data_IF_838371290487
#
_entry.id   IF_838371290487
#
_cell.length_a   1.000
_cell.length_b   1.000
_cell.length_c   1.000
_cell.angle_alpha   90.00
_cell.angle_beta   90.00
_cell.angle_gamma   90.00
#
_symmetry.space_group_name_H-M   'P 1'
#
loop_
_entity.id
_entity.type
_entity.pdbx_description
1 polymer ?
#
# COMPACT_ATOMS: atom_id res chain seq x y z
N UNK A 1 4.97 14.51 22.53
CA UNK A 1 4.35 15.19 22.24
C UNK A 1 3.03 14.87 22.12
N UNK A 2 1.88 15.09 23.06
CA UNK A 2 0.61 14.75 22.63
C UNK A 2 -0.41 15.68 22.63
N UNK A 3 -0.47 16.82 21.49
CA UNK A 3 -1.01 17.71 21.38
C UNK A 3 -2.79 17.38 20.57
N UNK A 4 -3.83 16.59 21.14
CA UNK A 4 -4.77 16.44 20.72
C UNK A 4 -5.26 17.30 19.08
N UNK A 5 -5.05 18.76 19.32
CA UNK A 5 -5.33 19.35 18.35
C UNK A 5 -4.32 19.34 17.01
N UNK A 6 -3.01 19.03 17.15
CA UNK A 6 -2.23 18.83 16.25
C UNK A 6 -2.65 17.64 15.31
N UNK A 7 -3.01 16.78 15.70
CA UNK A 7 -3.49 15.25 15.27
C UNK A 7 -4.59 15.49 14.30
N UNK A 8 -6.07 16.53 14.91
CA UNK A 8 -6.38 16.59 14.37
C UNK A 8 -6.38 17.80 12.80
N UNK A 9 -5.29 18.62 13.50
CA UNK A 9 -4.64 19.52 12.26
C UNK A 9 -3.87 18.93 11.52
N UNK A 10 -3.18 17.95 11.53
CA UNK A 10 -3.33 16.92 10.47
C UNK A 10 -3.61 15.93 9.48
N UNK A 11 -5.20 15.38 10.17
CA UNK A 11 -5.75 15.16 9.76
C UNK A 11 -6.57 15.48 8.82
N UNK A 12 -6.73 16.71 8.76
CA UNK A 12 -7.31 17.14 7.65
C UNK A 12 -6.69 17.06 5.81
N UNK A 13 -5.33 16.99 6.08
CA UNK A 13 -4.15 16.62 4.72
C UNK A 13 -4.68 15.30 4.31
N UNK A 14 -4.96 14.18 5.43
CA UNK A 14 -5.60 13.12 4.84
C UNK A 14 -6.05 13.18 3.65
N UNK A 15 -5.89 11.99 2.59
CA UNK A 15 -6.41 11.94 0.92
C UNK A 15 -6.91 10.37 1.09
N UNK A 16 -6.30 9.50 2.09
CA UNK A 16 -7.09 8.02 2.18
C UNK A 16 -8.36 8.50 2.79
N UNK A 17 -8.45 6.95 2.86
CA UNK A 17 -10.04 6.43 4.08
C UNK A 17 -11.27 6.98 3.32
N UNK A 18 -11.59 7.18 1.95
CA UNK A 18 -12.13 7.97 1.78
C UNK A 18 -12.79 9.37 1.86
N UNK A 19 -11.61 9.59 2.81
CA UNK A 19 -12.19 11.36 3.07
C UNK A 19 -11.98 12.83 2.07
N UNK A 20 -11.73 12.02 0.55
CA UNK A 20 -11.86 13.37 -0.62
C UNK A 20 -12.67 12.55 -1.42
N UNK A 21 -12.97 12.79 -2.51
CA UNK A 21 -13.70 12.57 -3.75
C UNK A 21 -12.75 12.23 -4.23
N UNK A 22 -13.11 11.07 -5.15
CA UNK A 22 -12.45 10.31 -6.11
C UNK A 22 -11.96 11.33 -7.30
N UNK A 23 -12.15 12.06 -7.85
CA UNK A 23 -11.87 12.86 -8.73
C UNK A 23 -10.75 13.95 -7.89
N UNK A 24 -10.85 14.26 -6.55
CA UNK A 24 -9.94 15.12 -6.15
C UNK A 24 -8.71 14.14 -5.74
N UNK A 25 -9.32 12.86 -4.91
CA UNK A 25 -7.94 12.26 -4.37
C UNK A 25 -7.25 11.52 -5.97
N UNK A 26 -7.74 11.21 -7.19
CA UNK A 26 -7.02 10.87 -8.56
C UNK A 26 -6.02 11.99 -8.66
N UNK A 27 -6.86 13.30 -8.86
CA UNK A 27 -6.09 14.41 -9.03
C UNK A 27 -5.05 15.05 -8.16
N UNK A 28 -5.02 14.87 -6.79
CA UNK A 28 -3.72 15.04 -5.84
C UNK A 28 -2.71 13.72 -6.10
N UNK A 29 -2.98 12.49 -6.48
CA UNK A 29 -1.67 11.82 -6.50
C UNK A 29 -1.00 11.83 -8.09
N UNK A 30 -2.12 11.80 -8.97
CA UNK A 30 -1.41 12.01 -10.63
C UNK A 30 -0.26 13.68 -10.42
N UNK A 31 -0.59 14.71 -9.50
CA UNK A 31 -0.24 15.88 -9.28
C UNK A 31 1.18 15.53 -8.40
N UNK A 32 0.99 14.55 -7.79
CA UNK A 32 1.91 14.72 -6.70
C UNK A 32 3.58 13.90 -7.76
N UNK A 33 2.85 12.70 -8.73
CA UNK A 33 3.88 11.82 -9.52
C UNK A 33 3.88 12.62 -10.94
N UNK A 34 3.20 14.09 -11.36
CA UNK A 34 4.07 14.61 -12.32
C UNK A 34 4.96 15.83 -11.39
N UNK A 35 4.79 16.17 -10.75
CA UNK A 35 5.66 17.15 -9.84
C UNK A 35 6.83 16.33 -9.23
N UNK A 36 6.85 15.25 -9.02
CA UNK A 36 7.85 14.46 -8.76
C UNK A 36 9.31 14.71 -9.33
N UNK A 37 10.14 14.86 -9.05
CA UNK A 37 11.60 15.22 -9.18
C UNK A 37 13.06 14.84 -8.86
N UNK A 38 12.79 13.96 -7.71
CA UNK A 38 14.28 13.87 -7.10
C UNK A 38 14.24 11.99 -6.87
N UNK A 39 15.48 11.98 -6.24
CA UNK A 39 16.12 10.72 -6.47
C UNK A 39 16.38 9.42 -7.09
N UNK A 40 15.29 9.68 -8.20
CA UNK A 40 15.03 8.03 -8.62
C UNK A 40 14.23 6.82 -7.48
N UNK A 41 13.77 6.75 -6.88
CA UNK A 41 13.37 5.99 -5.57
C UNK A 41 12.20 6.70 -5.45
N UNK A 42 10.65 5.42 -5.63
CA UNK A 42 9.35 5.36 -5.16
C UNK A 42 9.50 4.53 -4.70
N UNK A 43 8.82 4.99 -2.92
CA UNK A 43 8.51 3.51 -1.99
C UNK A 43 7.21 2.92 -2.75
N UNK A 44 7.47 1.82 -2.76
CA UNK A 44 6.06 0.85 -2.91
C UNK A 44 5.01 1.26 -2.21
N UNK A 45 5.07 1.63 -0.94
CA UNK A 45 3.76 2.36 -0.28
C UNK A 45 3.69 3.22 -0.52
N UNK A 46 4.07 3.99 -1.36
CA UNK A 46 3.46 5.34 -1.55
C UNK A 46 2.79 5.21 -3.05
N UNK A 47 3.49 4.47 -4.02
CA UNK A 47 2.88 3.93 -5.55
C UNK A 47 1.90 3.34 -5.33
N UNK A 48 2.18 1.62 -4.38
CA UNK A 48 1.23 0.54 -4.54
C UNK A 48 0.24 0.81 -3.32
N UNK A 49 0.82 0.17 -2.19
CA UNK A 49 0.22 -0.07 -1.15
C UNK A 49 -1.32 0.74 -0.45
N UNK A 50 -0.82 2.35 -0.40
CA UNK A 50 -1.66 3.11 0.25
C UNK A 50 -2.78 3.49 -1.09
N UNK A 51 -1.93 3.72 -2.54
CA UNK A 51 -3.01 3.80 -3.02
C UNK A 51 -4.24 3.01 -3.20
N UNK A 52 -3.62 1.19 -3.79
CA UNK A 52 -4.59 0.32 -3.86
C UNK A 52 -5.24 0.03 -2.77
N UNK A 53 -4.90 0.34 -1.43
CA UNK A 53 -5.98 0.08 -0.27
C UNK A 53 -7.06 0.87 -0.42
N UNK A 54 -6.57 2.24 -0.46
CA UNK A 54 -7.88 2.89 -0.44
C UNK A 54 -8.63 2.70 -1.55
N UNK A 55 -8.25 2.38 -2.50
CA UNK A 55 -8.93 2.04 -3.86
C UNK A 55 -9.85 0.59 -3.66
N UNK A 56 -9.75 -0.16 -3.49
CA UNK A 56 -9.76 -1.31 -2.92
C UNK A 56 -11.32 -0.90 -1.72
N UNK A 57 -10.42 -0.65 -0.68
CA UNK A 57 -11.46 -0.82 0.94
C UNK A 57 -12.50 0.51 1.05
N UNK A 58 -12.01 1.47 0.66
CA UNK A 58 -12.92 2.75 0.68
C UNK A 58 -13.88 3.01 -0.35
N UNK A 59 -13.62 3.39 -1.92
CA UNK A 59 -13.77 3.03 -3.44
C UNK A 59 -14.77 2.03 -3.75
N UNK A 60 -13.77 0.76 -3.31
CA UNK A 60 -14.65 -0.57 -3.91
C UNK A 60 -14.27 -0.36 -4.68
N UNK A 61 -13.49 0.12 -5.70
CA UNK A 61 -13.03 0.23 -7.20
C UNK A 61 -12.50 -1.17 -7.67
N UNK A 62 -13.17 -1.94 -8.47
CA UNK A 62 -12.33 -2.86 -9.28
C UNK A 62 -11.12 -3.04 -9.35
N UNK A 63 -10.92 -4.40 -9.64
CA UNK A 63 -9.14 -4.28 -10.30
C UNK A 63 -9.04 -3.59 -11.94
N UNK A 64 -9.57 -4.06 -12.54
CA UNK A 64 -9.82 -2.73 -13.84
C UNK A 64 -9.85 -1.46 -14.00
N UNK A 65 -11.06 -0.97 -12.81
CA UNK A 65 -10.63 0.23 -12.52
C UNK A 65 -9.03 1.26 -11.88
N UNK A 66 -8.44 0.03 -11.33
CA UNK A 66 -7.32 0.27 -10.39
C UNK A 66 -6.35 0.20 -11.52
N UNK A 67 -6.25 -0.92 -12.55
CA UNK A 67 -5.42 -0.95 -13.74
C UNK A 67 -5.28 0.42 -14.43
N UNK A 68 -6.86 0.57 -15.02
CA UNK A 68 -6.71 2.15 -15.58
C UNK A 68 -6.35 2.90 -15.17
N UNK A 69 -6.49 3.75 -13.46
CA UNK A 69 -6.04 4.46 -12.86
C UNK A 69 -4.47 4.67 -12.71
N UNK A 70 -3.66 3.00 -12.82
CA UNK A 70 -2.77 3.23 -12.69
C UNK A 70 -1.74 3.37 -14.25
N UNK A 71 -2.59 3.30 -15.36
CA UNK A 71 -2.22 3.63 -16.56
C UNK A 71 -2.13 5.14 -16.45
N UNK A 72 -2.78 5.70 -15.66
CA UNK A 72 -2.75 7.58 -16.02
C UNK A 72 -1.61 7.47 -14.44
N UNK A 73 -1.27 7.21 -13.90
CA UNK A 73 -0.11 7.04 -13.33
C UNK A 73 1.44 6.86 -14.00
N UNK A 74 1.42 5.85 -14.73
CA UNK A 74 2.42 5.40 -15.92
C UNK A 74 2.65 6.69 -16.45
N UNK A 75 1.45 7.50 -17.06
CA UNK A 75 1.59 8.62 -18.09
C UNK A 75 2.01 9.87 -17.59
N UNK A 76 1.70 10.20 -15.75
CA UNK A 76 1.97 11.43 -15.06
C UNK A 76 3.70 11.09 -14.76
N UNK A 77 4.25 9.64 -14.79
CA UNK A 77 5.36 9.35 -14.24
C UNK A 77 6.45 9.56 -15.76
N UNK A 78 5.91 9.52 -16.89
CA UNK A 78 6.33 9.35 -18.16
C UNK A 78 7.37 10.60 -18.32
N UNK A 79 8.56 9.72 -19.07
CA UNK A 79 10.05 10.71 -19.31
C UNK A 79 10.89 10.83 -17.98
N UNK A 80 10.51 10.26 -16.52
CA UNK A 80 11.01 10.27 -15.40
C UNK A 80 11.66 8.64 -15.37
N UNK A 81 13.22 8.81 -14.69
CA UNK A 81 14.17 7.19 -14.24
C UNK A 81 13.63 7.16 -13.35
N UNK A 82 12.89 5.93 -12.52
CA UNK A 82 12.70 5.73 -11.48
C UNK A 82 12.23 4.20 -11.56
N UNK A 83 12.76 3.68 -10.09
CA UNK A 83 12.40 1.92 -10.10
C UNK A 83 11.45 2.07 -8.77
N UNK A 84 11.02 0.64 -9.04
CA UNK A 84 9.38 -0.09 -7.87
C UNK A 84 10.56 -1.25 -7.48
N UNK A 85 10.81 -1.01 -6.31
CA UNK A 85 11.07 -2.35 -5.59
C UNK A 85 9.88 -2.71 -5.30
N UNK A 86 9.63 -3.98 -5.24
CA UNK A 86 8.18 -4.73 -4.71
C UNK A 86 8.67 -5.78 -3.71
N UNK A 87 8.26 -6.29 -2.31
CA UNK A 87 8.54 -7.45 -1.67
C UNK A 87 7.79 -7.73 -1.64
N UNK A 88 7.81 -9.38 -2.62
CA UNK A 88 7.10 -10.52 -2.53
C UNK A 88 6.92 -11.00 -1.29
N UNK A 89 5.68 -11.28 -0.57
CA UNK A 89 5.61 -11.95 0.46
C UNK A 89 5.08 -13.58 0.18
N UNK A 90 5.71 -14.43 0.05
CA UNK A 90 5.63 -15.52 -0.14
C UNK A 90 4.17 -16.30 0.58
N UNK A 91 4.34 -16.01 2.14
CA UNK A 91 3.15 -16.85 2.98
C UNK A 91 2.98 -15.36 3.91
N UNK A 92 1.95 -14.67 3.46
CA UNK A 92 0.77 -13.85 4.12
C UNK A 92 0.10 -13.74 5.04
N UNK A 93 -0.35 -15.26 5.43
CA UNK A 93 -0.64 -15.30 6.74
C UNK A 93 0.30 -15.75 7.93
N UNK A 94 1.45 -16.62 7.69
CA UNK A 94 2.69 -17.10 8.53
C UNK A 94 3.32 -15.50 9.13
N UNK A 95 3.30 -14.60 7.89
CA UNK A 95 3.92 -13.73 8.37
C UNK A 95 3.19 -12.59 8.77
N UNK A 96 1.93 -11.84 8.38
CA UNK A 96 1.02 -11.40 9.35
C UNK A 96 0.70 -12.25 10.50
N UNK A 97 0.53 -13.24 10.69
CA UNK A 97 0.84 -13.77 12.56
C UNK A 97 2.18 -13.87 12.95
N UNK A 98 3.25 -13.59 12.08
CA UNK A 98 4.49 -13.52 13.11
C UNK A 98 4.65 -11.75 13.51
N UNK A 99 4.10 -10.94 12.39
CA UNK A 99 4.32 -9.75 13.24
C UNK A 99 3.38 -9.07 14.12
N UNK A 100 2.09 -10.06 14.48
CA UNK A 100 1.12 -9.87 15.05
C UNK A 100 1.62 -10.21 16.48
N UNK A 101 2.28 -11.55 16.90
CA UNK A 101 3.10 -11.57 17.98
C UNK A 101 4.27 -10.86 18.63
N UNK A 102 4.61 -10.13 16.95
CA UNK A 102 6.16 -9.45 17.66
C UNK A 102 5.44 -7.99 18.11
N UNK A 103 4.27 -7.37 17.57
CA UNK A 103 3.31 -5.79 17.81
C UNK A 103 2.77 -6.18 19.37
N UNK A 104 3.17 -6.80 19.89
CA UNK A 104 2.61 -6.80 21.25
C UNK A 104 2.77 -5.68 22.03
N UNK A 105 2.22 -5.22 23.33
CA UNK A 105 2.33 -4.55 24.00
C UNK A 105 2.73 -4.68 25.42
N UNK A 106 3.35 -4.10 26.18
CA UNK A 106 4.50 -4.35 27.35
C UNK A 106 3.83 -5.20 28.10
N UNK A 107 2.30 -5.36 28.10
CA UNK A 107 1.76 -6.53 28.68
C UNK A 107 1.28 -7.83 27.88
N UNK A 108 1.59 -7.86 26.24
CA UNK A 108 1.34 -9.07 26.00
C UNK A 108 0.59 -9.22 24.98
N UNK A 109 -0.54 -7.27 25.07
CA UNK A 109 -1.70 -7.58 24.72
C UNK A 109 -1.06 -6.99 22.98
N UNK A 110 -2.25 -7.61 22.02
CA UNK A 110 -2.02 -7.58 20.75
C UNK A 110 -2.68 -6.30 20.34
N UNK A 111 -3.09 -5.59 20.60
CA UNK A 111 -3.44 -3.80 20.91
C UNK A 111 -3.38 -3.29 19.18
N UNK A 112 -2.06 -3.25 18.73
CA UNK A 112 -1.87 -3.10 17.55
C UNK A 112 -2.93 -3.99 16.02
N UNK A 113 -3.15 -5.21 16.87
CA UNK A 113 -3.52 -6.15 15.40
C UNK A 113 -5.17 -5.76 15.61
N UNK A 114 -5.43 -5.53 17.06
CA UNK A 114 -6.93 -5.57 17.24
C UNK A 114 -7.17 -3.57 16.57
N UNK A 115 -6.68 -2.90 16.04
CA UNK A 115 -6.69 -1.50 15.73
C UNK A 115 -7.04 -1.69 14.27
N UNK A 116 -6.11 -2.62 13.68
CA UNK A 116 -6.15 -3.06 11.96
C UNK A 116 -7.18 -3.64 11.96
N UNK A 117 -8.09 -4.94 12.84
CA UNK A 117 -8.77 -5.08 12.85
C UNK A 117 -9.91 -4.55 12.78
N UNK A 118 -10.62 -3.22 13.29
CA UNK A 118 -11.22 -2.52 13.48
C UNK A 118 -11.33 -1.21 12.42
N UNK A 119 -10.01 -1.31 11.90
CA UNK A 119 -9.68 -0.08 10.46
C UNK A 119 -10.56 -1.21 9.49
N UNK A 120 -10.21 -2.29 9.49
CA UNK A 120 -10.37 -3.31 8.37
C UNK A 120 -11.98 -3.35 8.37
N UNK A 121 -12.74 -3.75 9.48
CA UNK A 121 -14.16 -4.23 9.23
C UNK A 121 -14.53 -3.13 9.68
N UNK A 122 -14.25 -1.63 9.39
CA UNK A 122 -14.85 -0.31 9.11
C UNK A 122 -14.87 -0.13 8.01
N UNK A 123 -14.18 -0.45 6.56
CA UNK A 123 -13.90 -0.29 5.53
C UNK A 123 -15.49 -0.53 5.21
N UNK A 124 -15.84 0.08 3.82
CA UNK A 124 -16.85 -0.02 2.75
C UNK A 124 -16.98 -1.55 2.23
N UNK A 125 -15.82 -1.77 1.64
CA UNK A 125 -15.79 -3.37 1.41
C UNK A 125 -15.49 -4.86 2.12
N UNK A 126 -14.96 -4.38 3.28
CA UNK A 126 -15.05 -5.60 4.33
C UNK A 126 -17.27 -5.66 4.57
N UNK A 127 -17.68 -4.47 5.13
CA UNK A 127 -18.97 -4.41 5.23
C UNK A 127 -19.92 -5.14 4.09
N UNK A 128 -19.43 -4.75 2.69
CA UNK A 128 -20.09 -5.65 1.94
C UNK A 128 -19.81 -6.64 1.87
N UNK A 129 -18.54 -7.25 1.27
CA UNK A 129 -18.62 -8.00 1.08
C UNK A 129 -18.75 -9.71 2.09
N UNK A 130 -18.45 -9.30 3.40
CA UNK A 130 -18.62 -10.26 4.92
C UNK A 130 -17.10 -10.09 5.41
N UNK A 131 -16.00 -9.71 4.44
CA UNK A 131 -14.48 -10.12 5.18
C UNK A 131 -14.41 -9.40 6.29
N UNK A 132 -14.09 -10.34 7.31
CA UNK A 132 -14.17 -10.17 9.07
C UNK A 132 -13.50 -10.87 9.49
N UNK A 133 -12.72 -10.49 10.50
CA UNK A 133 -11.49 -11.00 11.60
C UNK A 133 -9.85 -11.26 11.02
N UNK A 134 -9.66 -12.10 11.10
CA UNK A 134 -8.16 -12.74 10.61
C UNK A 134 -7.92 -13.41 9.05
N UNK A 135 -8.89 -14.32 9.13
CA UNK A 135 -8.86 -14.59 7.59
C UNK A 135 -9.71 -14.18 6.41
N UNK A 136 -10.53 -13.07 6.66
CA UNK A 136 -10.83 -11.87 6.08
C UNK A 136 -10.02 -11.00 5.51
N UNK A 137 -9.07 -10.58 6.65
CA UNK A 137 -7.94 -10.38 6.60
C UNK A 137 -6.48 -10.32 5.39
N UNK A 138 -6.50 -11.57 5.62
CA UNK A 138 -5.64 -12.62 5.06
C UNK A 138 -5.89 -12.39 3.41
N UNK A 139 -6.91 -12.54 3.21
CA UNK A 139 -8.02 -12.52 1.99
C UNK A 139 -7.55 -11.37 1.25
N UNK A 140 -7.87 -10.12 2.17
CA UNK A 140 -7.77 -9.25 1.37
C UNK A 140 -6.19 -9.08 1.08
N UNK A 141 -5.22 -9.06 1.92
CA UNK A 141 -4.22 -9.04 1.63
C UNK A 141 -3.73 -9.61 0.58
N UNK A 142 -3.93 -10.79 0.43
CA UNK A 142 -3.81 -11.84 -0.64
C UNK A 142 -4.23 -11.23 -1.71
N UNK A 143 -5.29 -10.92 -2.19
CA UNK A 143 -6.14 -9.92 -3.20
C UNK A 143 -5.13 -8.70 -3.42
N UNK A 144 -4.96 -8.09 -2.71
CA UNK A 144 -4.41 -6.47 -3.11
C UNK A 144 -2.69 -7.34 -3.59
N UNK A 145 -1.92 -8.35 -2.93
CA UNK A 145 -0.62 -8.29 -3.48
C UNK A 145 -0.91 -9.01 -5.06
N UNK A 146 -1.58 -9.37 -5.09
CA UNK A 146 -1.98 -10.56 -6.49
C UNK A 146 -2.28 -9.02 -7.32
N UNK A 147 -2.66 -8.26 -6.89
CA UNK A 147 -3.01 -6.71 -8.27
C UNK A 147 -2.22 -6.07 -8.00
N UNK A 148 -1.48 -5.90 -6.99
CA UNK A 148 -0.33 -4.95 -7.01
C UNK A 148 0.78 -5.45 -7.66
N UNK A 149 0.50 -6.81 -7.95
CA UNK A 149 2.10 -7.61 -8.89
C UNK A 149 1.66 -7.58 -10.20
N UNK A 150 0.60 -7.48 -10.64
CA UNK A 150 -0.37 -7.23 -11.90
C UNK A 150 -0.04 -6.02 -12.25
N UNK A 151 -0.14 -4.93 -11.58
CA UNK A 151 -0.02 -3.20 -12.02
C UNK A 151 1.65 -3.27 -12.34
N UNK A 152 2.67 -4.29 -11.50
CA UNK A 152 4.00 -3.91 -11.60
C UNK A 152 4.33 -4.84 -13.04
N UNK A 153 3.44 -5.71 -13.27
CA UNK A 153 3.68 -6.19 -14.58
C UNK A 153 2.99 -5.92 -15.86
N UNK A 154 2.23 -5.44 -15.63
CA UNK A 154 1.74 -4.93 -16.79
C UNK A 154 2.01 -3.57 -17.14
N UNK A 155 2.11 -2.50 -16.14
CA UNK A 155 2.26 -1.32 -15.84
C UNK A 155 3.56 -0.62 -15.84
N UNK A 156 4.07 -1.54 -14.83
CA UNK A 156 6.04 -1.02 -14.76
C UNK A 156 6.79 -2.26 -14.83
N UNK A 157 6.87 -2.74 -16.07
CA UNK A 157 6.95 -4.13 -16.47
C UNK A 157 8.74 -3.85 -16.30
N UNK A 158 9.43 -2.21 -17.11
CA UNK A 158 10.87 -2.25 -17.13
C UNK A 158 11.58 -1.55 -15.12
N UNK A 159 10.62 -0.90 -14.96
CA UNK A 159 10.83 0.08 -13.65
C UNK A 159 10.56 -1.34 -12.47
N UNK A 160 10.23 -2.29 -12.62
CA UNK A 160 9.83 -2.92 -11.36
C UNK A 160 11.15 -4.03 -10.82
N UNK A 161 11.70 -3.59 -9.49
CA UNK A 161 12.85 -5.19 -9.27
C UNK A 161 11.72 -5.78 -8.12
N UNK A 162 11.60 -6.74 -8.63
CA UNK A 162 10.66 -7.91 -7.76
C UNK A 162 11.49 -8.62 -6.65
N UNK A 163 11.37 -8.55 -5.43
CA UNK A 163 12.94 -9.33 -4.30
C UNK A 163 11.35 -10.09 -3.55
N UNK A 164 11.97 -11.06 -3.39
CA UNK A 164 11.18 -12.44 -1.99
C UNK A 164 11.18 -12.05 -0.70
N UNK A 165 10.02 -11.91 0.29
CA UNK A 165 10.84 -11.63 1.34
C UNK A 165 11.48 -11.99 1.92
N UNK A 166 12.21 -13.21 2.52
CA UNK A 166 13.39 -13.95 2.62
C UNK A 166 14.83 -13.94 2.15
N UNK A 167 14.81 -13.06 1.02
CA UNK A 167 16.23 -12.65 0.22
C UNK A 167 16.29 -11.42 0.45
N UNK A 168 15.93 -10.37 1.25
CA UNK A 168 16.23 -8.81 1.50
C UNK A 168 17.47 -8.87 1.75
N UNK A 169 17.98 -9.04 2.50
CA UNK A 169 19.10 -9.23 3.11
C UNK A 169 20.39 -9.49 1.60
N UNK A 170 20.03 -10.15 1.38
CA UNK A 170 20.70 -10.76 -0.09
C UNK A 170 20.86 -9.50 -1.00
N UNK A 171 19.87 -9.24 -1.37
CA UNK A 171 19.86 -8.05 -2.39
C UNK A 171 20.47 -6.50 -1.79
N UNK A 172 20.28 -6.19 -0.91
CA UNK A 172 21.00 -5.11 0.12
C UNK A 172 22.07 -4.62 -0.36
N UNK A 173 22.76 -6.04 -0.11
CA UNK A 173 24.38 -6.65 0.12
C UNK A 173 25.05 -6.31 -1.96
N UNK A 174 23.71 -6.41 -2.86
CA UNK A 174 24.40 -6.87 -4.20
C UNK A 174 24.49 -5.13 -4.70
N UNK A 175 22.94 -4.54 -4.04
CA UNK A 175 22.61 -3.22 -4.36
C UNK A 175 23.31 -2.49 -3.86
N UNK A 176 24.37 -2.45 -2.76
CA UNK A 176 25.38 -1.95 -2.33
C UNK A 176 26.52 -1.94 -3.06
N UNK A 177 26.72 -2.76 -4.02
CA UNK A 177 28.00 -2.68 -4.74
C UNK A 177 28.20 -2.35 -6.28
N UNK A 178 26.48 -1.53 -6.29
CA UNK A 178 26.36 -0.96 -7.44
C UNK A 178 26.42 0.59 -7.39
N UNK A 179 26.09 1.36 -6.81
CA UNK A 179 26.13 2.97 -5.95
C UNK A 179 27.37 3.72 -5.64
#
# INVERSE_FOLDING_TARGET
TDAPGFYKDLEQYEIYNGRRSFEEFKSIVLTRYKNWRDDRKIYECSLLQNTVEDMILFRQASDEEILEFYKEVREALKGREFRVVYLETEDIRSSIDAVRRERVDEQGNERWFSMVCEYFNASPCARQTGLRDFEGFVTHLSHRQALELRICREIFPEQTVLLKSRKVDDFLSEWKGQS
#
